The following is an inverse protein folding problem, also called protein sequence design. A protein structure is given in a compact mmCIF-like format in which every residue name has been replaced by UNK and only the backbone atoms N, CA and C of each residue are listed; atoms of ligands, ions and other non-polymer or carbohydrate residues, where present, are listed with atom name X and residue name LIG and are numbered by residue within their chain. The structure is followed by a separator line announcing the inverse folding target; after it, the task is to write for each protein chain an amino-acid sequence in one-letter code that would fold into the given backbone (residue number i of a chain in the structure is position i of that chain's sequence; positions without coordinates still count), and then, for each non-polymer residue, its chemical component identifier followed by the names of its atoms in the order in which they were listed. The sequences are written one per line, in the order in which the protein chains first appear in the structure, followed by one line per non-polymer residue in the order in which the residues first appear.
data_IF_868330361733
#
_entry.id   IF_868330361733
#
_cell.length_a   1.000
_cell.length_b   1.000
_cell.length_c   1.000
_cell.angle_alpha   90.00
_cell.angle_beta   90.00
_cell.angle_gamma   90.00
#
_symmetry.space_group_name_H-M   'P 1'
#
loop_
_entity.id
_entity.type
_entity.pdbx_description
1 polymer ?
#
# COMPACT_ATOMS: atom_id res chain seq x y z
N UNK A 1 -1.60 34.46 -22.03
CA UNK A 1 -2.05 33.39 -22.18
C UNK A 1 -0.71 32.27 -22.10
N UNK A 2 0.02 31.75 -20.79
CA UNK A 2 1.20 30.94 -20.76
C UNK A 2 1.33 29.85 -21.54
N UNK A 3 2.58 29.89 -21.99
CA UNK A 3 3.03 28.85 -23.13
C UNK A 3 2.45 27.96 -22.42
N UNK A 4 1.31 26.53 -23.09
CA UNK A 4 0.97 25.70 -22.88
C UNK A 4 1.93 24.36 -23.03
N UNK A 5 3.07 24.57 -23.87
CA UNK A 5 3.96 23.67 -24.33
C UNK A 5 5.13 23.77 -23.22
N UNK A 6 5.04 24.56 -21.98
CA UNK A 6 6.25 24.85 -20.84
C UNK A 6 5.63 24.33 -19.63
N UNK A 7 4.17 24.00 -19.56
CA UNK A 7 3.04 23.73 -18.40
C UNK A 7 3.30 22.04 -18.77
N UNK A 8 3.32 21.60 -19.93
CA UNK A 8 3.65 20.15 -20.47
C UNK A 8 5.27 19.31 -20.04
N UNK A 9 6.16 20.83 -19.29
CA UNK A 9 7.35 20.14 -19.79
C UNK A 9 7.84 20.12 -18.08
N UNK A 10 7.06 20.51 -17.27
CA UNK A 10 7.13 21.05 -16.04
C UNK A 10 6.12 20.12 -15.51
N UNK A 11 5.20 19.30 -16.18
CA UNK A 11 4.59 18.30 -15.20
C UNK A 11 5.45 17.31 -14.70
N UNK A 12 5.05 16.59 -13.44
CA UNK A 12 6.10 15.97 -12.86
C UNK A 12 6.12 14.29 -13.99
N UNK A 13 7.17 14.00 -13.96
CA UNK A 13 6.86 12.55 -15.04
C UNK A 13 6.03 11.71 -14.34
N UNK A 14 4.72 11.37 -14.93
CA UNK A 14 4.09 10.39 -15.47
C UNK A 14 4.66 9.20 -14.53
N UNK A 15 4.54 9.07 -13.30
CA UNK A 15 5.73 8.08 -12.39
C UNK A 15 4.59 6.83 -12.95
N UNK A 16 4.67 6.15 -14.20
CA UNK A 16 4.22 4.77 -14.45
C UNK A 16 4.17 3.90 -13.60
N UNK A 17 3.33 3.80 -12.93
CA UNK A 17 2.84 3.05 -11.50
C UNK A 17 3.88 2.03 -11.14
N UNK A 18 4.76 2.38 -10.59
CA UNK A 18 5.79 1.35 -9.77
C UNK A 18 5.42 0.27 -10.13
N UNK A 19 5.92 -1.17 -10.85
CA UNK A 19 5.13 -2.37 -10.97
C UNK A 19 5.58 -3.20 -9.73
N UNK A 20 4.52 -3.34 -8.66
CA UNK A 20 5.61 -4.64 -7.92
C UNK A 20 5.74 -5.76 -8.10
N UNK A 21 6.90 -5.97 -8.07
CA UNK A 21 7.86 -7.49 -8.38
C UNK A 21 6.76 -8.47 -7.07
N UNK A 22 6.93 -9.50 -8.20
CA UNK A 22 5.83 -10.42 -7.34
C UNK A 22 6.66 -11.09 -5.76
N UNK A 23 7.72 -10.86 -5.46
CA UNK A 23 8.13 -10.39 -4.25
C UNK A 23 7.64 -9.67 -3.41
N UNK A 24 7.62 -8.28 -3.88
CA UNK A 24 6.77 -7.44 -3.24
C UNK A 24 5.40 -7.66 -2.52
N UNK A 25 4.72 -8.05 -3.56
CA UNK A 25 3.15 -8.32 -3.66
C UNK A 25 2.82 -9.47 -2.95
N UNK A 26 3.70 -10.48 -2.61
CA UNK A 26 3.48 -11.55 -1.60
C UNK A 26 4.12 -11.20 -0.16
N UNK A 27 4.78 -10.54 -0.18
CA UNK A 27 5.52 -10.07 1.43
C UNK A 27 4.66 -8.32 1.58
N UNK A 28 3.66 -8.30 0.86
CA UNK A 28 2.23 -7.12 1.03
C UNK A 28 1.35 -7.95 1.57
N UNK A 29 0.79 -9.09 1.06
CA UNK A 29 -0.06 -10.01 1.36
C UNK A 29 0.37 -10.40 2.75
N UNK A 30 1.78 -11.20 3.31
CA UNK A 30 2.51 -11.63 4.39
C UNK A 30 1.97 -10.34 5.82
N UNK A 31 2.20 -9.32 5.07
CA UNK A 31 2.53 -8.27 5.83
C UNK A 31 1.01 -8.08 6.40
N UNK A 32 0.31 -7.96 5.56
CA UNK A 32 -1.61 -7.68 6.12
C UNK A 32 -2.25 -9.25 6.42
N UNK A 33 -1.47 -9.88 6.30
CA UNK A 33 -2.21 -11.21 7.01
C UNK A 33 -1.79 -11.54 8.35
N UNK A 34 -0.51 -11.27 8.92
CA UNK A 34 -0.21 -11.14 10.10
C UNK A 34 0.02 -10.05 10.96
N UNK A 35 -0.78 -9.07 10.59
CA UNK A 35 -1.05 -8.04 11.06
C UNK A 35 -2.56 -8.36 11.58
N UNK A 36 -3.52 -8.55 10.43
CA UNK A 36 -4.17 -9.28 11.12
C UNK A 36 -4.63 -10.10 12.39
N UNK A 37 -3.68 -10.95 12.36
CA UNK A 37 -3.48 -12.04 13.32
C UNK A 37 -2.99 -11.09 14.46
N UNK A 38 -2.24 -10.69 14.80
CA UNK A 38 -1.41 -9.80 15.81
C UNK A 38 -2.71 -9.18 16.23
N UNK A 39 -3.15 -8.13 15.45
CA UNK A 39 -4.43 -6.71 15.94
C UNK A 39 -5.32 -8.12 16.53
N UNK A 40 -6.12 -9.33 16.30
CA UNK A 40 -7.29 -10.06 16.86
C UNK A 40 -6.79 -11.11 18.07
N UNK A 41 -5.58 -11.48 17.94
CA UNK A 41 -4.92 -12.40 19.10
C UNK A 41 -4.13 -11.42 20.05
N UNK A 42 -4.43 -9.99 20.26
CA UNK A 42 -3.93 -8.85 21.00
C UNK A 42 -2.47 -9.14 21.08
N UNK A 43 -1.73 -9.54 20.19
CA UNK A 43 0.02 -9.70 20.26
C UNK A 43 0.43 -8.84 19.57
N UNK A 44 1.91 -8.26 19.72
CA UNK A 44 2.97 -7.62 19.38
C UNK A 44 2.64 -7.73 17.74
N UNK A 45 2.44 -6.38 17.27
CA UNK A 45 2.60 -5.76 15.75
C UNK A 45 3.55 -6.98 14.97
N UNK A 46 3.59 -7.53 14.03
CA UNK A 46 4.77 -7.73 12.84
C UNK A 46 5.68 -6.50 12.92
N UNK A 47 6.67 -6.34 13.34
CA UNK A 47 7.92 -5.79 12.49
C UNK A 47 8.36 -6.13 10.78
N UNK A 48 8.49 -5.10 9.96
CA UNK A 48 8.71 -5.23 8.79
C UNK A 48 9.61 -4.49 8.27
N UNK A 49 11.17 -5.30 7.90
CA UNK A 49 12.27 -4.17 7.49
C UNK A 49 11.33 -4.33 5.59
N UNK A 50 11.13 -2.75 6.01
CA UNK A 50 11.12 -2.23 4.32
C UNK A 50 12.24 -1.52 3.96
N UNK A 51 13.06 -2.49 2.79
CA UNK A 51 13.63 -2.04 2.45
C UNK A 51 13.71 -1.34 0.92
N UNK A 52 12.44 -1.68 0.12
CA UNK A 52 12.69 -1.62 -1.01
C UNK A 52 11.90 -0.11 -1.35
N UNK A 53 12.75 0.68 -2.40
CA UNK A 53 11.53 1.65 -2.28
C UNK A 53 10.66 1.68 -3.03
N UNK A 54 9.64 1.05 -3.51
CA UNK A 54 8.37 1.19 -4.03
C UNK A 54 7.50 0.22 -2.85
N UNK A 55 8.22 -0.20 -1.67
CA UNK A 55 7.23 0.21 -0.61
C UNK A 55 7.40 1.05 0.17
N UNK A 56 7.86 1.42 0.33
CA UNK A 56 8.40 2.84 0.93
C UNK A 56 7.92 3.91 0.00
N UNK A 57 7.46 3.93 -1.09
CA UNK A 57 6.70 4.81 -1.78
C UNK A 57 5.13 5.11 -1.01
N UNK A 58 4.90 6.54 -1.17
CA UNK A 58 3.30 7.46 -0.55
C UNK A 58 2.29 6.78 -1.66
N UNK A 59 1.37 6.34 -1.52
CA UNK A 59 0.26 5.60 -2.77
C UNK A 59 -0.49 5.06 -1.65
N UNK A 60 -2.32 5.13 -1.92
CA UNK A 60 -3.20 4.46 -1.77
C UNK A 60 -3.29 3.30 -1.33
N UNK A 61 -3.82 2.42 -0.68
CA UNK A 61 -4.02 1.15 -0.69
C UNK A 61 -5.09 0.53 0.38
N UNK A 62 -5.38 -0.81 0.39
CA UNK A 62 -7.09 -1.11 0.35
C UNK A 62 -6.31 -2.14 0.85
N UNK A 63 -6.97 -2.79 1.43
CA UNK A 63 -6.93 -4.67 2.36
C UNK A 63 -8.57 -4.91 2.21
N UNK A 64 -8.39 -5.92 1.59
CA UNK A 64 -9.46 -6.77 1.54
C UNK A 64 -9.57 -7.86 2.22
N UNK A 65 -10.73 -8.40 3.01
CA UNK A 65 -10.91 -9.38 4.37
C UNK A 65 -11.86 -10.51 3.00
N UNK A 66 -12.00 -11.53 2.53
CA UNK A 66 -12.81 -12.30 2.49
C UNK A 66 -13.00 -13.83 2.95
N UNK A 67 -14.25 -14.46 3.38
CA UNK A 67 -14.11 -15.55 3.68
C UNK A 67 -14.78 -16.61 2.40
N UNK A 68 -14.41 -17.41 1.93
CA UNK A 68 -14.56 -17.87 0.84
C UNK A 68 -14.66 -17.07 -0.34
N UNK A 69 -15.73 -16.87 -1.20
CA UNK A 69 -16.62 -15.93 -2.38
C UNK A 69 -16.89 -14.83 -1.46
N UNK A 70 -16.94 -14.54 -0.25
CA UNK A 70 -17.95 -13.40 0.37
C UNK A 70 -17.11 -12.27 0.91
N UNK A 71 -17.40 -10.91 0.84
CA UNK A 71 -16.68 -10.29 1.38
C UNK A 71 -17.00 -9.63 3.02
N UNK A 72 -15.67 -10.13 3.43
CA UNK A 72 -15.71 -9.84 4.97
C UNK A 72 -15.13 -8.25 5.58
N UNK A 73 -14.78 -7.91 4.90
CA UNK A 73 -14.27 -6.22 5.08
C UNK A 73 -13.63 -5.46 3.91
N UNK A 74 -13.34 -3.91 3.62
CA UNK A 74 -12.42 -3.73 3.03
C UNK A 74 -12.30 -2.07 3.76
N UNK A 75 -11.10 -1.99 3.81
CA UNK A 75 -10.17 -0.87 4.72
C UNK A 75 -9.29 -0.34 3.75
N UNK A 76 -9.01 1.00 4.11
CA UNK A 76 -7.74 1.83 3.10
C UNK A 76 -7.81 3.28 2.73
N UNK A 77 -6.95 3.57 2.64
CA UNK A 77 -6.90 5.43 2.51
C UNK A 77 -6.42 5.38 1.01
N UNK A 78 -7.52 6.28 0.44
CA UNK A 78 -7.79 6.89 -1.20
C UNK A 78 -6.44 7.68 -1.29
N UNK A 79 -6.07 8.44 -0.16
CA UNK A 79 -5.02 9.69 -0.06
C UNK A 79 -3.65 8.75 0.14
N UNK A 80 -2.52 9.50 -0.78
CA UNK A 80 -0.87 8.77 -0.14
C UNK A 80 -0.29 9.48 1.33
N UNK A 81 -1.24 8.90 2.56
CA UNK A 81 -0.49 9.28 3.64
C UNK A 81 0.24 8.97 4.18
N UNK A 82 0.97 7.54 3.89
CA UNK A 82 1.85 6.84 4.62
C UNK A 82 2.08 6.06 3.32
N UNK A 83 3.72 5.03 3.78
CA UNK A 83 4.25 4.40 3.18
C UNK A 83 3.16 3.60 2.47
N UNK A 84 3.56 2.52 1.06
CA UNK A 84 2.57 1.43 0.97
C UNK A 84 2.78 -0.15 2.01
N UNK A 85 3.68 0.14 2.61
CA UNK A 85 3.85 -1.38 3.45
C UNK A 85 3.59 -0.96 4.88
N UNK A 86 3.31 0.37 4.97
CA UNK A 86 3.26 1.14 6.37
C UNK A 86 1.40 0.48 6.48
N UNK A 87 0.81 1.50 5.22
CA UNK A 87 -0.29 1.77 5.00
C UNK A 87 -1.32 0.24 4.93
N UNK A 88 -0.68 -0.96 3.96
CA UNK A 88 -1.24 -2.15 4.09
C UNK A 88 -1.50 -2.60 5.53
N UNK A 89 0.03 -2.34 6.41
CA UNK A 89 -0.57 -3.56 7.84
C UNK A 89 -1.28 -2.88 8.41
N UNK A 90 -1.39 -1.09 8.61
CA UNK A 90 -2.13 -0.10 9.94
C UNK A 90 -3.90 -0.98 9.01
N UNK A 91 -4.14 -0.93 7.57
CA UNK A 91 -5.74 -0.69 7.28
C UNK A 91 -5.80 -2.29 7.52
N UNK A 92 -4.86 -3.26 7.82
CA UNK A 92 -5.17 -4.36 7.80
C UNK A 92 -5.70 -5.01 9.53
N UNK A 93 -4.55 -4.18 10.27
CA UNK A 93 -4.79 -4.40 12.27
C UNK A 93 -6.27 -3.50 12.40
#
# INVERSE_FOLDING_TARGET
MKNFRKFLQDLPRSDSGALLSDTEKRFLLEAARSSVVSAVRKTVPPSFELNEPSLLRRCGAFVTLREGNELRGCIGYIDPIKPLGITVCEVAA
#
